data_IF_885439803025
#
_entry.id   IF_885439803025
#
_cell.length_a   1.000
_cell.length_b   1.000
_cell.length_c   1.000
_cell.angle_alpha   90.00
_cell.angle_beta   90.00
_cell.angle_gamma   90.00
#
_symmetry.space_group_name_H-M   'P 1'
#
loop_
_entity.id
_entity.type
_entity.pdbx_description
1 polymer ?
#
# COMPACT_ATOMS: atom_id res chain seq x y z
N UNK A 1 19.03 -14.47 -0.74
CA UNK A 1 19.41 -12.48 -0.22
C UNK A 1 18.13 -11.89 -1.86
N UNK A 2 17.37 -11.74 -1.65
CA UNK A 2 16.50 -10.69 -2.42
C UNK A 2 16.66 -9.34 -2.25
N UNK A 3 17.59 -9.02 -2.50
CA UNK A 3 18.07 -7.10 -2.55
C UNK A 3 16.69 -6.64 -2.73
N UNK A 4 16.22 -6.02 -1.47
CA UNK A 4 15.42 -5.08 -1.85
C UNK A 4 15.09 -4.14 -3.22
N UNK A 5 13.93 -4.04 -3.53
CA UNK A 5 13.45 -3.82 -5.30
C UNK A 5 14.21 -2.63 -5.28
N UNK A 6 15.26 -3.19 -6.39
CA UNK A 6 16.14 -2.53 -6.66
C UNK A 6 15.34 -1.19 -6.96
N UNK A 7 16.83 0.14 -6.22
CA UNK A 7 15.90 1.56 -6.95
C UNK A 7 15.90 1.82 -8.22
N UNK A 8 16.48 1.25 -9.34
CA UNK A 8 16.03 1.34 -10.81
C UNK A 8 14.55 0.90 -11.20
N UNK A 9 13.91 0.11 -10.09
CA UNK A 9 12.48 -0.92 -10.69
C UNK A 9 11.82 -0.13 -9.96
N UNK A 10 12.02 0.75 -8.85
CA UNK A 10 10.72 1.50 -7.88
C UNK A 10 10.90 3.45 -8.34
N UNK A 11 12.14 3.62 -9.39
CA UNK A 11 12.46 5.07 -9.45
C UNK A 11 10.80 5.62 -11.06
N UNK A 12 10.45 6.52 -10.70
CA UNK A 12 9.60 7.51 -11.16
C UNK A 12 10.28 8.00 -12.55
N UNK A 13 10.21 7.39 -13.70
CA UNK A 13 10.62 8.02 -15.12
C UNK A 13 10.00 9.05 -15.71
N UNK A 14 10.32 10.12 -16.17
CA UNK A 14 8.64 11.21 -17.32
C UNK A 14 9.66 10.98 -18.70
N UNK A 15 8.89 10.30 -19.16
CA UNK A 15 9.01 10.69 -20.64
C UNK A 15 8.43 11.07 -21.24
N UNK A 16 9.13 12.68 -21.34
CA UNK A 16 8.66 14.27 -21.83
C UNK A 16 7.81 14.12 -23.66
N UNK A 17 8.65 13.10 -24.15
CA UNK A 17 8.57 13.60 -25.90
C UNK A 17 7.01 12.55 -25.82
N UNK A 18 6.81 11.58 -25.43
CA UNK A 18 5.54 10.87 -25.23
C UNK A 18 4.19 11.71 -24.03
N UNK A 19 4.83 12.17 -23.06
CA UNK A 19 3.89 12.70 -22.35
C UNK A 19 3.48 11.87 -21.30
N UNK A 20 4.50 10.66 -20.97
CA UNK A 20 4.59 9.24 -20.48
C UNK A 20 5.03 9.03 -19.14
N UNK A 21 4.23 8.66 -18.04
CA UNK A 21 5.11 8.49 -16.35
C UNK A 21 5.41 6.96 -16.24
N UNK A 22 6.32 6.40 -16.30
CA UNK A 22 6.47 5.15 -15.68
C UNK A 22 6.91 4.67 -14.23
N UNK A 23 6.64 3.85 -13.97
CA UNK A 23 7.74 2.91 -12.95
C UNK A 23 8.27 1.99 -13.20
N UNK A 24 9.87 2.15 -13.10
CA UNK A 24 10.74 1.30 -13.71
C UNK A 24 11.75 1.57 -14.77
N UNK A 25 12.16 0.57 -15.73
CA UNK A 25 12.30 0.88 -17.25
C UNK A 25 11.91 0.73 -18.12
N UNK A 26 11.80 1.98 -18.73
CA UNK A 26 10.63 1.87 -20.08
C UNK A 26 10.06 0.68 -20.91
N UNK A 27 10.91 -0.34 -20.83
CA UNK A 27 10.44 -1.40 -21.79
C UNK A 27 9.13 -2.14 -20.62
N UNK A 28 9.27 -2.32 -20.16
CA UNK A 28 8.42 -3.36 -18.91
C UNK A 28 7.76 -2.90 -17.86
N UNK A 29 7.20 -1.65 -18.34
CA UNK A 29 7.19 -1.18 -17.18
C UNK A 29 5.18 -0.69 -16.53
N UNK A 30 4.84 -0.21 -15.86
CA UNK A 30 3.88 0.33 -15.35
C UNK A 30 3.79 1.78 -15.19
N UNK A 31 2.84 2.10 -16.36
CA UNK A 31 2.26 3.80 -16.96
C UNK A 31 1.47 3.96 -15.78
N UNK A 32 2.25 5.45 -15.33
CA UNK A 32 1.29 5.92 -14.31
C UNK A 32 0.73 7.30 -15.36
N UNK A 33 -0.58 7.50 -14.22
CA UNK A 33 -1.30 8.81 -14.33
C UNK A 33 -0.73 9.23 -12.91
N UNK A 34 -0.85 10.87 -12.85
CA UNK A 34 -1.03 11.92 -12.27
C UNK A 34 -2.17 12.19 -11.65
N UNK A 35 -2.90 11.88 -10.75
CA UNK A 35 -4.39 11.84 -10.26
C UNK A 35 -4.52 12.70 -9.28
N UNK A 36 -5.57 14.22 -9.24
CA UNK A 36 -5.68 14.83 -7.80
C UNK A 36 -6.27 14.01 -7.01
N UNK A 37 -6.56 14.12 -5.54
CA UNK A 37 -7.30 13.61 -4.43
C UNK A 37 -9.03 13.43 -4.72
N UNK A 38 -9.57 14.34 -5.54
CA UNK A 38 -10.38 15.12 -5.82
C UNK A 38 -11.51 14.52 -6.99
N UNK A 39 -10.51 14.14 -7.68
CA UNK A 39 -11.07 13.64 -8.91
C UNK A 39 -10.96 11.97 -8.71
N UNK A 40 -10.76 11.01 -7.40
CA UNK A 40 -10.90 9.80 -7.18
C UNK A 40 -11.66 9.81 -6.39
N UNK A 41 -12.34 10.65 -5.69
CA UNK A 41 -13.31 11.17 -4.86
C UNK A 41 -14.41 11.03 -5.68
N UNK A 42 -14.56 11.89 -6.53
CA UNK A 42 -15.78 12.09 -7.99
C UNK A 42 -15.95 10.51 -8.48
N UNK A 43 -14.90 9.52 -8.87
CA UNK A 43 -15.10 8.67 -9.18
C UNK A 43 -16.06 7.73 -8.17
N UNK A 44 -15.52 7.66 -6.50
CA UNK A 44 -16.06 6.70 -5.99
C UNK A 44 -17.82 7.35 -5.36
N UNK A 45 -17.88 8.27 -6.14
CA UNK A 45 -19.57 9.12 -5.70
C UNK A 45 -20.44 8.21 -6.92
N UNK A 46 -19.92 7.55 -8.26
CA UNK A 46 -20.39 6.91 -8.63
C UNK A 46 -20.56 5.33 -8.69
N UNK A 47 -19.94 4.73 -7.75
CA UNK A 47 -20.14 3.30 -6.96
C UNK A 47 -21.64 3.34 -6.15
N UNK A 48 -21.82 4.67 -5.26
CA UNK A 48 -22.88 5.14 -4.49
C UNK A 48 -22.18 4.67 -2.85
N UNK A 49 -23.18 5.08 -2.06
CA UNK A 49 -22.59 5.23 -0.72
C UNK A 49 -22.73 3.75 0.08
N UNK A 50 -22.89 2.62 -0.35
CA UNK A 50 -22.99 1.55 0.19
C UNK A 50 -21.95 0.47 -0.68
N UNK A 51 -20.80 1.13 -1.21
CA UNK A 51 -20.01 0.79 -2.13
C UNK A 51 -18.71 0.35 -1.60
N UNK A 52 -17.96 0.47 -0.38
CA UNK A 52 -17.00 0.20 0.52
C UNK A 52 -16.35 -1.16 -0.11
N UNK A 53 -17.01 -2.09 -0.70
CA UNK A 53 -16.64 -3.36 -1.23
C UNK A 53 -16.17 -3.28 -2.38
N UNK A 54 -16.49 -2.42 -3.12
CA UNK A 54 -16.49 -2.80 -4.62
C UNK A 54 -15.11 -1.48 -4.70
N UNK A 55 -15.14 -0.25 -4.13
CA UNK A 55 -14.15 0.62 -3.92
C UNK A 55 -12.75 -0.56 -3.48
N UNK A 56 -12.82 -0.93 -2.23
CA UNK A 56 -11.49 -2.32 -2.05
C UNK A 56 -11.30 -3.45 -2.84
N UNK A 57 -12.40 -3.87 -3.48
CA UNK A 57 -12.29 -4.89 -4.48
C UNK A 57 -11.69 -4.66 -5.62
N UNK A 58 -11.95 -3.18 -6.15
CA UNK A 58 -11.45 -2.59 -7.30
C UNK A 58 -9.87 -1.91 -7.18
N UNK A 59 -9.30 -1.54 -6.21
CA UNK A 59 -8.63 -1.24 -5.84
C UNK A 59 -7.34 -2.62 -5.53
N UNK A 60 -7.90 -3.17 -4.31
CA UNK A 60 -7.67 -4.38 -4.55
C UNK A 60 -7.00 -5.53 -5.61
N UNK A 61 -7.62 -5.70 -6.53
CA UNK A 61 -7.43 -5.90 -7.95
C UNK A 61 -6.95 -5.15 -8.97
N UNK A 62 -7.13 -4.58 -9.52
CA UNK A 62 -7.09 -2.88 -10.35
C UNK A 62 -5.59 -2.62 -10.49
N UNK A 63 -5.16 -2.37 -9.16
CA UNK A 63 -4.15 -1.97 -8.21
C UNK A 63 -3.22 -2.75 -7.73
N UNK A 64 -3.34 -2.86 -6.50
CA UNK A 64 -2.70 -4.15 -5.71
C UNK A 64 -1.60 -5.31 -6.32
N UNK A 65 -2.89 -5.76 -7.12
CA UNK A 65 -2.77 -7.31 -7.88
C UNK A 65 -1.68 -7.30 -8.87
N UNK A 66 -2.13 -5.87 -9.48
CA UNK A 66 -1.38 -5.89 -11.06
C UNK A 66 -0.15 -5.56 -10.73
N UNK A 67 0.17 -4.38 -9.23
CA UNK A 67 1.49 -3.52 -8.86
C UNK A 67 2.13 -4.84 -8.84
N UNK A 68 1.79 -6.34 -8.09
CA UNK A 68 2.77 -6.96 -7.44
C UNK A 68 2.90 -8.12 -9.39
N UNK A 69 1.98 -8.43 -9.80
CA UNK A 69 2.40 -8.68 -11.12
C UNK A 69 3.40 -8.16 -12.23
N UNK A 70 3.48 -6.56 -12.57
CA UNK A 70 4.14 -6.19 -13.16
C UNK A 70 5.41 -6.33 -12.48
N UNK A 71 5.79 -6.12 -11.53
CA UNK A 71 7.13 -6.05 -10.66
C UNK A 71 7.79 -7.42 -10.45
N UNK A 72 6.65 -8.28 -10.23
CA UNK A 72 7.55 -9.95 -10.64
C UNK A 72 7.23 -11.24 -11.55
N UNK A 73 6.61 -10.28 -12.75
CA UNK A 73 5.97 -11.16 -13.78
C UNK A 73 6.00 -12.49 -13.86
N UNK A 74 4.47 -12.45 -12.80
CA UNK A 74 3.54 -13.47 -12.58
C UNK A 74 4.32 -14.58 -11.66
N UNK A 75 4.90 -13.99 -11.02
CA UNK A 75 6.11 -14.67 -10.03
C UNK A 75 5.09 -15.76 -9.18
N UNK A 76 5.04 -17.15 -9.46
CA UNK A 76 4.66 -18.22 -8.10
C UNK A 76 5.48 -17.89 -6.78
N UNK A 77 4.52 -17.67 -5.88
CA UNK A 77 4.75 -17.44 -4.73
C UNK A 77 4.83 -18.15 -3.60
N UNK A 78 3.80 -19.60 -3.53
CA UNK A 78 3.15 -20.27 -2.92
C UNK A 78 4.28 -20.96 -2.31
N UNK A 79 5.81 -21.40 -2.67
CA UNK A 79 6.71 -22.05 -2.52
C UNK A 79 8.07 -21.04 -1.70
N UNK A 80 7.41 -19.79 -2.04
CA UNK A 80 8.56 -18.76 -1.05
C UNK A 80 8.50 -18.69 0.13
N UNK A 81 10.05 -18.86 0.57
CA UNK A 81 9.58 -18.28 2.31
C UNK A 81 9.51 -16.64 2.69
N UNK A 82 8.36 -16.87 3.92
CA UNK A 82 7.62 -16.15 4.47
C UNK A 82 9.08 -14.87 5.20
N UNK A 83 9.75 -15.19 5.57
CA UNK A 83 11.30 -13.85 5.43
C UNK A 83 11.16 -13.19 3.98
N UNK A 84 11.24 -13.78 2.83
CA UNK A 84 11.21 -13.15 1.41
C UNK A 84 10.02 -12.66 1.53
N UNK A 85 9.05 -13.17 1.27
CA UNK A 85 7.62 -12.67 1.27
C UNK A 85 7.64 -11.29 2.23
N UNK A 86 8.01 -10.82 3.47
CA UNK A 86 8.20 -10.02 4.21
C UNK A 86 8.98 -8.89 3.41
N UNK A 87 10.15 -9.37 3.40
CA UNK A 87 11.14 -8.70 2.53
C UNK A 87 10.62 -7.62 1.13
N UNK A 88 9.96 -8.64 0.60
CA UNK A 88 8.89 -8.01 -1.25
C UNK A 88 7.93 -7.22 -0.20
N UNK A 89 6.81 -7.66 0.60
CA UNK A 89 6.00 -6.73 0.86
C UNK A 89 6.75 -5.22 1.31
N UNK A 90 7.78 -5.40 1.79
CA UNK A 90 8.19 -4.30 2.89
C UNK A 90 8.66 -2.94 1.73
N UNK A 91 9.29 -3.89 0.59
CA UNK A 91 9.90 -3.09 -0.96
C UNK A 91 8.94 -2.65 -1.48
N UNK A 92 7.54 -3.15 -1.52
CA UNK A 92 6.53 -2.81 -2.70
C UNK A 92 6.04 -1.52 -1.43
N UNK A 93 5.77 -1.73 -0.16
CA UNK A 93 5.17 -0.30 0.41
C UNK A 93 6.37 0.63 0.16
N UNK A 94 7.84 0.64 0.18
CA UNK A 94 8.77 1.90 -0.60
C UNK A 94 8.31 2.28 -1.77
N UNK A 95 8.01 1.73 -2.45
CA UNK A 95 7.68 2.33 -3.68
C UNK A 95 5.88 3.07 -3.85
N UNK A 96 4.87 2.34 -2.97
CA UNK A 96 3.97 2.98 -2.95
C UNK A 96 4.03 4.39 -2.20
N UNK A 97 4.97 4.67 -1.69
CA UNK A 97 5.71 5.90 -0.78
C UNK A 97 6.45 6.91 -1.64
N UNK A 98 7.17 6.39 -2.76
CA UNK A 98 7.41 6.62 -4.36
C UNK A 98 6.73 7.36 -5.01
N UNK A 99 5.62 6.96 -4.89
CA UNK A 99 4.69 7.50 -5.52
C UNK A 99 3.34 8.20 -4.72
N UNK A 100 3.42 8.59 -3.72
CA UNK A 100 3.05 9.90 -3.11
C UNK A 100 1.88 9.54 -2.48
N UNK A 101 1.55 7.86 -1.75
CA UNK A 101 1.07 7.49 -0.80
C UNK A 101 1.00 8.16 0.48
N UNK A 102 1.93 8.66 1.00
CA UNK A 102 2.38 9.28 2.04
C UNK A 102 3.64 7.97 2.89
N UNK A 103 3.97 8.17 3.69
CA UNK A 103 4.89 7.23 4.63
C UNK A 103 4.25 6.01 5.09
N UNK A 104 4.83 4.47 4.06
CA UNK A 104 4.25 3.29 4.59
C UNK A 104 5.01 2.85 5.36
N UNK A 105 4.64 2.12 6.53
CA UNK A 105 5.41 1.31 7.38
C UNK A 105 4.63 0.28 7.61
N UNK A 106 5.29 -1.00 7.92
CA UNK A 106 4.12 -2.03 8.22
C UNK A 106 4.82 -2.97 9.53
N UNK A 107 4.32 -3.68 10.17
CA UNK A 107 4.47 -4.02 11.55
C UNK A 107 3.97 -6.01 11.48
N UNK A 108 5.22 -6.75 11.47
CA UNK A 108 4.48 -8.04 11.57
C UNK A 108 3.73 -8.97 13.10
N UNK A 109 2.93 -8.65 13.28
CA UNK A 109 2.92 -9.58 14.73
C UNK A 109 2.64 -11.08 14.12
N UNK A 110 2.32 -11.90 15.55
CA UNK A 110 2.20 -13.38 15.20
C UNK A 110 0.94 -13.87 14.23
N UNK A 111 -0.35 -12.83 14.45
CA UNK A 111 -1.52 -13.16 14.07
C UNK A 111 -2.16 -12.27 13.01
N UNK A 112 -1.29 -11.15 12.97
CA UNK A 112 -1.81 -9.78 12.21
C UNK A 112 -0.81 -9.00 11.30
N UNK A 113 -1.04 -8.13 10.44
CA UNK A 113 0.14 -7.22 10.51
C UNK A 113 -0.84 -6.02 10.25
N UNK A 114 0.34 -5.21 10.98
CA UNK A 114 0.14 -3.53 10.94
C UNK A 114 0.19 -2.81 9.56
N UNK A 115 -0.20 -1.89 8.75
CA UNK A 115 0.52 -1.03 7.62
C UNK A 115 -0.12 0.45 8.10
N UNK A 116 0.60 1.40 8.72
CA UNK A 116 0.79 2.53 9.18
C UNK A 116 0.65 3.69 8.19
N UNK A 117 0.08 4.61 7.50
CA UNK A 117 0.16 5.40 6.33
C UNK A 117 0.02 6.76 7.05
N UNK A 118 1.65 7.14 7.25
CA UNK A 118 1.63 8.89 7.80
C UNK A 118 1.58 9.90 6.78
N UNK A 119 0.65 10.97 7.09
CA UNK A 119 0.34 12.41 5.89
C UNK A 119 0.07 11.45 4.65
N UNK A 120 -1.07 10.72 5.01
CA UNK A 120 -1.84 10.37 3.76
C UNK A 120 -2.75 11.41 3.44
N UNK A 121 -2.67 10.88 1.80
CA UNK A 121 -3.34 11.62 0.49
C UNK A 121 -4.61 12.21 1.38
N UNK A 122 -5.55 11.58 2.27
CA UNK A 122 -6.44 11.07 2.81
C UNK A 122 -6.63 12.97 3.44
N UNK A 123 -5.52 13.20 4.04
CA UNK A 123 -5.56 14.26 4.85
C UNK A 123 -5.62 15.59 4.18
N UNK A 124 -5.62 15.55 2.68
CA UNK A 124 -5.93 16.64 2.20
C UNK A 124 -7.26 17.25 2.27
N UNK A 125 -7.74 16.31 1.91
CA UNK A 125 -9.41 16.53 2.24
C UNK A 125 -10.42 15.86 3.05
N UNK A 126 -9.84 16.56 4.07
CA UNK A 126 -10.30 16.17 5.87
C UNK A 126 -11.73 16.98 5.62
N UNK A 127 -12.08 17.67 4.83
CA UNK A 127 -13.70 18.88 5.01
C UNK A 127 -14.32 17.52 4.16
N UNK A 128 -14.23 17.07 3.09
CA UNK A 128 -14.75 15.86 2.56
C UNK A 128 -15.41 14.81 3.12
N UNK A 129 -16.55 14.65 2.95
CA UNK A 129 -16.98 13.43 3.62
C UNK A 129 -16.86 12.24 2.98
N UNK A 130 -16.51 12.07 1.57
CA UNK A 130 -16.31 11.10 0.81
C UNK A 130 -14.83 10.64 0.96
N UNK A 131 -13.43 11.46 2.06
CA UNK A 131 -12.42 11.54 1.88
C UNK A 131 -12.17 9.83 2.22
N UNK A 132 -13.36 9.11 3.13
CA UNK A 132 -12.82 8.22 3.58
C UNK A 132 -13.04 6.96 2.83
N UNK A 133 -12.94 7.52 1.16
CA UNK A 133 -12.57 6.14 0.19
C UNK A 133 -11.63 6.11 -0.52
N UNK A 134 -10.81 7.18 -0.20
CA UNK A 134 -9.02 7.09 -0.32
C UNK A 134 -8.29 5.95 0.79
N UNK A 135 -9.24 6.27 1.80
CA UNK A 135 -8.70 4.87 2.99
C UNK A 135 -9.04 3.46 2.23
N UNK A 136 -9.98 3.48 2.05
CA UNK A 136 -10.64 1.85 1.52
C UNK A 136 -9.67 2.01 0.28
N UNK A 137 -9.12 2.76 -0.41
CA UNK A 137 -8.67 2.35 -1.69
C UNK A 137 -7.21 1.67 -1.11
N UNK A 138 -6.77 2.52 -0.14
CA UNK A 138 -5.24 2.06 0.78
C UNK A 138 -5.21 0.39 1.26
N UNK A 139 -6.24 0.21 1.98
CA UNK A 139 -6.87 -0.57 2.41
C UNK A 139 -6.79 -2.13 1.14
N UNK A 140 -7.37 -1.84 0.21
CA UNK A 140 -8.30 -2.41 -0.93
C UNK A 140 -6.24 -3.09 -2.02
N UNK A 141 -5.35 -1.78 -1.99
CA UNK A 141 -4.22 -2.24 -2.66
C UNK A 141 -2.80 -2.95 -2.04
N UNK A 142 -3.60 -2.89 -0.36
CA UNK A 142 -2.64 -3.32 0.65
C UNK A 142 -3.06 -4.79 0.54
N UNK A 143 -4.49 -5.10 0.53
CA UNK A 143 -4.89 -6.77 0.80
C UNK A 143 -4.35 -7.33 -0.31
N UNK A 144 -4.48 -6.12 -1.80
CA UNK A 144 -4.20 -7.37 -2.80
C UNK A 144 -2.72 -7.71 -3.15
N UNK A 145 -1.85 -6.48 -2.50
CA UNK A 145 -0.36 -7.21 -2.37
C UNK A 145 0.11 -8.96 -1.64
N UNK A 146 -1.02 -8.57 -0.60
CA UNK A 146 -0.89 -9.78 0.53
C UNK A 146 -1.36 -10.95 -0.05
N UNK A 147 -2.49 -11.03 -0.76
CA UNK A 147 -2.79 -12.40 -1.23
C UNK A 147 -2.14 -12.57 -2.39
N UNK A 148 -1.24 -11.77 -3.26
CA UNK A 148 -0.83 -12.05 -3.96
C UNK A 148 0.75 -12.65 -3.65
N UNK A 149 1.16 -11.81 -2.58
CA UNK A 149 2.23 -13.20 -1.66
C UNK A 149 1.91 -14.54 -0.86
N UNK A 150 0.56 -14.40 -0.99
CA UNK A 150 -0.20 -15.53 -0.04
C UNK A 150 -0.39 -15.65 1.09
N UNK A 151 -1.02 -14.63 1.66
CA UNK A 151 -0.86 -14.32 3.03
C UNK A 151 -2.28 -14.01 2.81
N UNK A 152 -3.57 -14.92 2.91
CA UNK A 152 -4.98 -14.74 3.44
C UNK A 152 -5.23 -14.38 4.92
N UNK A 153 -5.92 -12.82 4.27
CA UNK A 153 -6.17 -11.74 5.29
C UNK A 153 -7.33 -11.21 5.13
N UNK A 154 -8.12 -10.85 6.17
CA UNK A 154 -9.24 -9.76 6.04
C UNK A 154 -8.92 -8.71 6.81
N UNK A 155 -9.02 -7.04 6.26
CA UNK A 155 -8.00 -6.33 6.66
C UNK A 155 -8.74 -5.21 6.91
N UNK A 156 -9.06 -4.67 8.12
CA UNK A 156 -9.86 -3.16 8.63
C UNK A 156 -9.05 -2.06 9.01
N UNK A 157 -9.63 -0.87 8.69
CA UNK A 157 -8.62 0.33 9.08
C UNK A 157 -9.60 0.54 10.76
N UNK A 158 -7.89 0.42 11.75
CA UNK A 158 -8.45 1.21 13.64
C UNK A 158 -7.91 2.50 13.44
N UNK A 159 -7.08 3.16 13.16
CA UNK A 159 -6.60 4.71 13.12
C UNK A 159 -6.89 5.58 11.85
N UNK A 160 -7.50 6.55 11.88
CA UNK A 160 -7.55 7.45 11.21
C UNK A 160 -7.27 8.90 10.84
N UNK A 161 -6.47 9.29 9.77
CA UNK A 161 -6.42 11.02 10.09
C UNK A 161 -7.45 11.93 10.14
N UNK A 162 -8.73 10.70 9.21
CA UNK A 162 -10.06 11.47 8.90
C UNK A 162 -10.92 12.07 10.62
N UNK A 163 -10.56 11.28 11.54
CA UNK A 163 -10.72 11.06 12.82
C UNK A 163 -10.03 11.39 13.76
N UNK A 164 -9.21 12.49 13.66
CA UNK A 164 -8.41 13.09 14.24
C UNK A 164 -7.07 12.06 14.88
N UNK A 165 -6.41 10.96 14.43
CA UNK A 165 -5.68 10.38 14.66
C UNK A 165 -4.43 10.62 13.72
N UNK A 166 -3.48 10.39 14.76
CA UNK A 166 -1.96 11.10 13.85
C UNK A 166 -1.48 10.55 12.66
N UNK A 167 -2.52 9.29 11.81
CA UNK A 167 -1.88 8.82 10.65
C UNK A 167 -3.38 7.48 10.60
N UNK A 168 -3.29 6.83 9.36
CA UNK A 168 -3.74 5.87 9.02
C UNK A 168 -3.37 4.44 9.35
N UNK A 169 -4.09 3.29 10.28
CA UNK A 169 -3.30 2.07 10.67
C UNK A 169 -4.73 0.72 10.12
N UNK A 170 -3.95 0.47 9.36
CA UNK A 170 -4.92 -0.88 8.86
C UNK A 170 -4.75 -1.76 9.48
N UNK A 171 -4.90 -3.12 10.36
CA UNK A 171 -5.29 -4.64 10.94
C UNK A 171 -5.43 -5.04 9.42
N UNK A 172 -4.45 -6.25 9.04
CA UNK A 172 -4.63 -7.75 8.38
C UNK A 172 -4.47 -8.69 9.08
N UNK A 173 -5.66 -9.38 9.78
CA UNK A 173 -5.61 -10.45 10.63
C UNK A 173 -5.32 -11.59 9.48
N UNK A 174 -4.32 -12.29 9.60
CA UNK A 174 -4.01 -13.67 8.92
C UNK A 174 -4.67 -14.70 8.98
N UNK A 175 -5.83 -15.51 8.32
CA UNK A 175 -6.09 -16.77 8.27
C UNK A 175 -4.98 -17.80 7.57
N UNK A 176 -4.95 -19.13 8.70
CA UNK A 176 -4.01 -19.78 8.34
C UNK A 176 -2.71 -20.39 8.07
N UNK A 177 -2.27 -18.60 8.51
CA UNK A 177 -1.07 -18.18 8.45
C UNK A 177 -0.20 -17.87 10.04
N UNK A 178 0.61 -18.33 10.57
CA UNK A 178 1.28 -17.49 12.05
C UNK A 178 2.41 -17.15 11.32
N UNK A 179 3.22 -16.20 11.77
CA UNK A 179 4.78 -15.66 11.47
C UNK A 179 5.38 -16.27 12.57
N UNK A 180 6.37 -16.52 12.19
CA UNK A 180 7.64 -17.15 13.48
C UNK A 180 8.21 -15.84 13.99
N UNK A 181 8.34 -16.68 15.41
CA UNK A 181 8.91 -15.52 16.38
C UNK A 181 10.05 -14.51 16.08
N UNK A 182 10.56 -15.44 15.07
CA UNK A 182 11.95 -14.95 14.12
C UNK A 182 11.59 -13.69 13.35
N UNK A 183 10.63 -13.19 12.83
CA UNK A 183 9.63 -12.33 11.89
C UNK A 183 8.55 -11.83 11.95
N UNK A 184 8.50 -11.68 13.89
CA UNK A 184 8.02 -10.62 14.65
C UNK A 184 8.22 -9.48 14.56
N UNK A 185 8.01 -8.22 14.49
CA UNK A 185 8.58 -7.09 14.85
C UNK A 185 8.15 -6.47 16.28
N UNK A 186 9.20 -5.80 16.63
CA UNK A 186 8.84 -4.39 17.92
C UNK A 186 8.13 -3.46 17.28
N UNK A 187 6.76 -3.57 18.44
CA UNK A 187 6.37 -2.09 18.09
C UNK A 187 7.01 -0.87 18.47
N UNK A 188 7.14 -0.52 16.75
CA UNK A 188 7.66 1.38 17.01
C UNK A 188 6.91 2.18 17.83
N UNK A 189 7.14 3.42 18.74
CA UNK A 189 6.12 4.35 18.60
C UNK A 189 6.06 5.13 17.85
N UNK A 190 4.74 5.72 17.59
CA UNK A 190 4.27 6.90 16.26
C UNK A 190 5.10 7.61 16.44
N UNK A 191 5.42 8.22 17.55
CA UNK A 191 6.52 9.11 17.81
C UNK A 191 7.85 9.35 17.14
N UNK A 192 8.33 8.06 17.58
CA UNK A 192 9.47 7.56 16.86
C UNK A 192 9.71 8.17 15.65
N UNK A 193 8.24 7.64 14.90
CA UNK A 193 8.66 7.58 13.23
C UNK A 193 8.31 9.33 13.15
N UNK A 194 7.28 10.26 13.39
CA UNK A 194 6.87 11.27 12.84
C UNK A 194 7.96 12.14 13.29
N UNK A 195 8.61 11.95 14.23
CA UNK A 195 10.40 12.79 14.73
C UNK A 195 11.35 12.61 13.53
N UNK A 196 11.24 10.67 12.97
CA UNK A 196 12.37 10.40 11.52
C UNK A 196 11.62 11.40 10.41
N UNK A 197 10.26 11.86 10.29
CA UNK A 197 9.61 12.13 9.26
C UNK A 197 9.93 13.77 9.32
N UNK A 198 10.21 14.49 10.57
CA UNK A 198 10.14 15.81 10.62
C UNK A 198 11.84 16.58 10.71
N UNK A 199 12.53 15.50 10.23
CA UNK A 199 13.91 15.36 10.47
C UNK A 199 14.88 15.07 8.73
N UNK A 200 13.77 14.59 8.36
CA UNK A 200 13.97 14.85 6.74
C UNK A 200 13.62 15.71 5.58
#
# INVERSE_FOLDING_TARGET
MFKRLRKEKTEIMVDEEKGHLFLGDNEKDIKLLMLRPVDILEFCEFAGANADDIIIWSAKSGVGKELMKKYFHDKDWSNVELSVKKEVFLGVLEALMLMGYGYVTATFKKDHIFVSMYNPIAEEEQDNIMAKNLCLINQGIISGILEELGFDTEGQEVECVLLDDQRCRFRFDLFGTQIPDELVDEEKSPEAITDFLESL
#
